data_IF_835658758291
#
_entry.id   IF_835658758291
#
_cell.length_a   1.000
_cell.length_b   1.000
_cell.length_c   1.000
_cell.angle_alpha   90.00
_cell.angle_beta   90.00
_cell.angle_gamma   90.00
#
_symmetry.space_group_name_H-M   'P 1'
#
loop_
_entity.id
_entity.type
_entity.pdbx_description
1 polymer ?
#
# COMPACT_ATOMS: atom_id res chain seq x y z
N UNK A 1 18.64 8.10 6.96
CA UNK A 1 18.42 9.17 6.15
C UNK A 1 16.83 8.70 5.95
N UNK A 2 16.25 7.75 5.38
CA UNK A 2 15.15 6.94 4.94
C UNK A 2 14.29 7.65 5.93
N UNK A 3 14.68 7.40 7.09
CA UNK A 3 13.44 7.41 8.30
C UNK A 3 13.27 8.82 8.40
N UNK A 4 13.99 9.72 8.31
CA UNK A 4 13.83 11.42 8.32
C UNK A 4 13.25 11.73 6.90
N UNK A 5 13.33 11.21 5.92
CA UNK A 5 12.78 12.10 4.80
C UNK A 5 10.84 11.65 4.61
N UNK A 6 10.96 10.19 5.08
CA UNK A 6 9.33 9.62 5.92
C UNK A 6 8.92 10.61 6.69
N UNK A 7 9.76 10.82 7.48
CA UNK A 7 9.24 12.11 8.78
C UNK A 7 8.75 13.46 8.17
N UNK A 8 9.59 13.65 7.19
CA UNK A 8 9.30 15.34 6.53
C UNK A 8 8.28 15.17 5.04
N UNK A 9 8.31 13.77 4.75
CA UNK A 9 7.36 13.94 4.03
C UNK A 9 5.76 14.39 4.16
N UNK A 10 4.74 14.52 2.94
CA UNK A 10 3.21 14.95 2.64
C UNK A 10 2.98 13.70 3.68
N UNK A 11 2.61 14.34 4.47
CA UNK A 11 1.48 13.29 5.95
C UNK A 11 0.03 13.30 5.44
N UNK A 12 -0.56 12.54 5.08
CA UNK A 12 -2.46 11.95 5.17
C UNK A 12 -2.35 12.17 6.37
N UNK A 13 -3.96 12.36 6.53
CA UNK A 13 -4.42 13.25 7.54
C UNK A 13 -4.30 12.38 8.41
N UNK A 14 -4.55 13.60 9.82
CA UNK A 14 -4.90 12.68 11.39
C UNK A 14 -6.36 12.16 11.24
N UNK A 15 -6.39 10.71 12.12
CA UNK A 15 -7.41 9.76 11.99
C UNK A 15 -7.50 8.79 10.98
N UNK A 16 -8.97 8.10 11.10
CA UNK A 16 -9.19 7.24 9.52
C UNK A 16 -8.84 7.96 8.61
N UNK A 17 -8.15 7.13 7.83
CA UNK A 17 -7.83 7.31 6.21
C UNK A 17 -9.12 6.65 5.10
N UNK A 18 -9.92 7.33 4.85
CA UNK A 18 -11.10 7.14 3.79
C UNK A 18 -10.47 6.85 2.69
N UNK A 19 -10.59 6.27 1.72
CA UNK A 19 -10.47 6.05 -0.01
C UNK A 19 -11.72 5.63 -0.11
N UNK A 20 -12.22 6.53 -1.12
CA UNK A 20 -13.18 6.27 -2.46
C UNK A 20 -13.12 6.49 -3.58
N UNK A 21 -13.86 5.48 -4.71
CA UNK A 21 -13.76 6.16 -5.74
C UNK A 21 -14.20 4.65 -6.51
N UNK A 22 -13.78 4.75 -7.95
CA UNK A 22 -13.89 3.61 -8.74
C UNK A 22 -12.48 2.91 -8.79
N UNK A 23 -13.07 1.59 -9.62
CA UNK A 23 -12.18 0.41 -9.93
C UNK A 23 -11.73 0.74 -11.16
N UNK A 24 -10.66 0.73 -12.09
CA UNK A 24 -10.51 0.82 -13.55
C UNK A 24 -11.25 -0.39 -14.01
N UNK A 25 -11.52 -1.32 -13.93
CA UNK A 25 -12.19 -2.79 -14.52
C UNK A 25 -13.81 -2.33 -14.55
N UNK A 26 -14.76 -1.81 -13.18
CA UNK A 26 -15.74 -1.42 -13.07
C UNK A 26 -16.17 -1.39 -11.13
N UNK A 27 -17.17 -0.65 -11.32
CA UNK A 27 -17.86 -0.56 -9.56
C UNK A 27 -17.26 0.30 -8.83
N UNK A 28 -17.68 0.84 -7.76
CA UNK A 28 -17.30 1.52 -6.85
C UNK A 28 -17.17 0.66 -5.54
N UNK A 29 -15.61 1.80 -4.70
CA UNK A 29 -14.98 1.07 -3.75
C UNK A 29 -14.91 1.71 -2.55
N UNK A 30 -15.02 1.42 -1.36
CA UNK A 30 -14.96 2.35 -0.13
C UNK A 30 -13.80 1.59 0.59
N UNK A 31 -12.37 1.74 1.19
CA UNK A 31 -11.47 2.01 1.78
C UNK A 31 -11.52 2.67 2.72
N UNK A 32 -11.49 1.59 4.49
CA UNK A 32 -10.88 3.01 5.61
C UNK A 32 -9.98 1.69 6.69
N UNK A 33 -9.08 2.97 6.81
CA UNK A 33 -7.58 2.15 7.56
C UNK A 33 -7.37 3.65 8.46
N UNK A 34 -7.97 2.68 9.86
CA UNK A 34 -7.99 3.61 11.09
C UNK A 34 -7.11 2.74 12.05
N UNK A 35 -6.62 2.88 13.10
CA UNK A 35 -6.15 2.13 14.32
C UNK A 35 -6.84 1.38 15.08
N UNK A 36 -7.59 0.79 14.92
CA UNK A 36 -8.86 0.08 15.24
C UNK A 36 -9.22 -0.85 14.60
N UNK A 37 -9.55 -0.62 12.76
CA UNK A 37 -10.58 -1.54 12.35
C UNK A 37 -9.47 -1.10 10.46
N UNK A 38 -9.56 -1.92 10.03
CA UNK A 38 -9.11 -1.74 8.41
C UNK A 38 -10.12 -2.45 7.62
N UNK A 39 -11.02 -2.00 6.84
CA UNK A 39 -12.12 -2.49 5.89
C UNK A 39 -11.99 -1.91 4.31
N UNK A 40 -12.91 -2.92 3.61
CA UNK A 40 -12.41 -2.69 2.36
C UNK A 40 -13.88 -3.11 1.59
N UNK A 41 -14.90 -2.24 0.92
CA UNK A 41 -16.09 -2.67 0.45
C UNK A 41 -15.67 -2.75 -1.15
N UNK A 42 -15.83 -3.75 -1.61
CA UNK A 42 -15.80 -4.09 -3.32
C UNK A 42 -17.20 -4.30 -3.57
N UNK A 43 -17.34 -4.29 -5.07
CA UNK A 43 -18.85 -4.68 -5.70
C UNK A 43 -18.68 -6.60 -5.45
N UNK A 44 -17.39 -7.14 -5.29
CA UNK A 44 -17.33 -9.18 -4.75
C UNK A 44 -17.52 -9.00 -3.05
N UNK A 45 -17.96 -8.19 -2.46
CA UNK A 45 -18.13 -7.92 -0.92
C UNK A 45 -17.29 -7.36 0.42
N UNK A 46 -17.46 -7.55 1.58
CA UNK A 46 -16.51 -6.78 2.17
C UNK A 46 -15.74 -7.48 3.23
N UNK A 47 -14.38 -6.86 2.95
CA UNK A 47 -13.14 -7.75 3.96
C UNK A 47 -13.16 -6.39 4.84
N UNK A 48 -12.22 -6.97 6.46
CA UNK A 48 -12.37 -6.39 7.60
C UNK A 48 -10.88 -7.44 8.20
N UNK A 49 -10.08 -6.59 8.59
CA UNK A 49 -8.65 -6.94 9.57
C UNK A 49 -8.81 -5.77 10.82
N UNK A 50 -8.53 -6.60 12.15
CA UNK A 50 -8.11 -6.22 13.23
C UNK A 50 -6.81 -5.48 13.49
N UNK A 51 -6.48 -4.39 12.98
CA UNK A 51 -4.64 -4.08 12.77
C UNK A 51 -4.36 -4.23 13.64
N UNK A 52 -3.97 -4.32 15.16
CA UNK A 52 -3.56 -5.13 16.46
C UNK A 52 -3.52 -6.18 16.57
N UNK A 53 -4.39 -7.44 15.29
CA UNK A 53 -4.15 -8.77 15.44
C UNK A 53 -2.72 -9.18 14.65
N UNK A 54 -2.85 -10.46 14.98
CA UNK A 54 -1.99 -10.99 13.36
C UNK A 54 -2.13 -10.90 12.16
N UNK A 55 -1.28 -10.21 11.35
CA UNK A 55 -1.52 -9.74 9.72
C UNK A 55 -1.45 -11.15 8.76
N UNK A 56 -1.09 -11.67 9.21
CA UNK A 56 -0.64 -13.04 8.40
C UNK A 56 -1.99 -13.85 8.69
N UNK A 57 -2.79 -13.80 9.27
CA UNK A 57 -4.00 -14.28 9.58
C UNK A 57 -5.04 -14.85 8.05
N UNK A 58 -4.98 -14.03 7.46
CA UNK A 58 -6.14 -13.91 6.13
C UNK A 58 -5.12 -12.69 4.85
N UNK A 59 -5.32 -13.53 3.64
CA UNK A 59 -5.36 -12.93 2.70
C UNK A 59 -5.74 -11.59 2.18
N UNK A 60 -6.74 -10.87 3.15
CA UNK A 60 -7.74 -10.07 2.88
C UNK A 60 -7.36 -9.24 1.88
N UNK A 61 -8.44 -8.20 0.70
CA UNK A 61 -9.41 -9.27 0.13
C UNK A 61 -8.88 -10.42 -0.55
N UNK A 62 -9.89 -11.54 -0.50
CA UNK A 62 -9.48 -13.07 -1.10
C UNK A 62 -8.78 -12.32 -2.90
N UNK A 63 -7.94 -12.98 -2.62
CA UNK A 63 -7.07 -12.95 -4.32
C UNK A 63 -6.17 -12.05 -4.21
N UNK A 64 -6.05 -10.38 -3.18
CA UNK A 64 -5.30 -9.79 -3.35
C UNK A 64 -3.77 -10.36 -2.84
N UNK A 65 -3.62 -11.04 -1.71
CA UNK A 65 -2.63 -11.77 -1.31
C UNK A 65 -2.06 -10.76 -0.02
N UNK A 66 -3.19 -10.11 0.73
CA UNK A 66 -2.83 -9.73 1.55
C UNK A 66 -2.80 -7.85 1.72
N UNK A 67 -4.06 -7.35 1.17
CA UNK A 67 -4.15 -6.00 0.87
C UNK A 67 -4.24 -5.31 1.80
N UNK A 68 -4.94 -5.46 3.30
CA UNK A 68 -5.46 -4.98 4.15
C UNK A 68 -4.44 -4.90 5.30
N UNK A 69 -3.23 -5.73 5.14
CA UNK A 69 -1.96 -5.97 5.95
C UNK A 69 -1.19 -4.85 5.45
N UNK A 70 -0.65 -5.09 4.43
CA UNK A 70 0.05 -3.93 3.50
C UNK A 70 -0.46 -2.27 3.84
N UNK A 71 -1.93 -2.00 3.70
CA UNK A 71 -2.42 -1.02 4.32
C UNK A 71 -2.51 -0.41 5.84
N UNK A 72 -2.42 -1.50 6.65
CA UNK A 72 -2.06 -1.16 8.20
C UNK A 72 -0.54 -1.08 8.16
N UNK A 73 0.43 -1.72 7.70
CA UNK A 73 1.91 -1.37 7.98
C UNK A 73 2.33 0.01 7.30
N UNK A 74 1.38 0.42 6.41
CA UNK A 74 1.75 1.46 5.56
C UNK A 74 1.40 2.72 6.04
N UNK A 75 -0.11 2.70 6.90
CA UNK A 75 -0.26 3.64 7.89
C UNK A 75 0.97 4.18 8.65
N UNK A 76 0.90 2.66 9.78
CA UNK A 76 2.30 2.50 11.10
C UNK A 76 3.00 3.44 10.42
N UNK A 77 3.82 3.18 9.27
CA UNK A 77 4.92 3.34 8.60
C UNK A 77 5.07 4.97 8.83
N UNK A 78 4.02 5.62 7.83
CA UNK A 78 4.11 6.91 7.73
C UNK A 78 3.08 7.76 9.25
N UNK A 79 3.02 7.54 9.43
CA UNK A 79 2.21 8.35 10.75
C UNK A 79 3.36 8.20 11.99
N UNK A 80 3.92 6.80 12.58
CA UNK A 80 4.58 6.91 13.29
C UNK A 80 6.32 6.21 13.20
N UNK A 81 6.48 6.07 11.79
CA UNK A 81 8.05 5.80 11.55
C UNK A 81 8.41 4.18 11.57
N UNK A 82 9.38 4.17 10.51
CA UNK A 82 10.19 2.70 11.21
C UNK A 82 10.10 2.03 12.77
N UNK A 83 10.04 3.08 13.31
CA UNK A 83 10.36 1.92 15.11
C UNK A 83 8.57 1.74 15.23
N UNK A 84 7.56 1.89 14.63
CA UNK A 84 6.07 1.42 15.32
C UNK A 84 6.16 0.07 13.96
N UNK A 85 6.50 -0.42 13.11
CA UNK A 85 6.64 -1.37 12.52
C UNK A 85 7.89 -2.15 13.19
N UNK A 86 8.56 -2.27 14.32
CA UNK A 86 9.58 -3.49 14.85
C UNK A 86 10.70 -3.37 14.21
N UNK A 87 10.87 -4.68 13.72
CA UNK A 87 12.36 -4.75 13.21
C UNK A 87 12.71 -4.19 11.91
N UNK A 88 12.81 -3.11 11.50
CA UNK A 88 12.85 -2.54 10.14
C UNK A 88 14.33 -1.96 10.17
N UNK A 89 14.85 -2.80 8.88
CA UNK A 89 16.01 -2.18 8.41
C UNK A 89 16.18 -1.34 6.92
N UNK A 90 16.93 -0.97 6.69
CA UNK A 90 17.46 -0.47 5.30
C UNK A 90 18.33 -1.64 4.39
N UNK A 91 17.22 -1.90 3.80
CA UNK A 91 17.76 -2.67 2.34
C UNK A 91 18.39 -2.76 1.52
N UNK A 92 18.72 -1.32 1.23
CA UNK A 92 19.47 -1.08 -0.15
C UNK A 92 18.10 -0.34 -1.01
N UNK A 93 19.08 0.02 -2.26
CA UNK A 93 18.02 0.83 -3.51
C UNK A 93 17.85 -0.86 -4.31
N UNK A 94 16.44 -0.47 -4.92
CA UNK A 94 15.99 -1.43 -5.76
C UNK A 94 14.94 -0.97 -6.76
N UNK A 95 15.13 -1.28 -7.93
CA UNK A 95 13.93 -1.08 -9.41
C UNK A 95 12.25 -1.45 -8.38
N UNK A 96 11.82 -0.37 -8.74
CA UNK A 96 10.42 -0.37 -8.72
C UNK A 96 9.58 -0.74 -9.80
N UNK A 97 9.21 -2.19 -9.97
CA UNK A 97 8.53 -2.69 -10.96
C UNK A 97 6.89 -2.60 -10.74
N UNK A 98 5.92 -2.24 -12.09
CA UNK A 98 4.79 -1.75 -12.27
C UNK A 98 4.32 -0.39 -11.66
N UNK A 99 3.24 0.24 -12.38
CA UNK A 99 2.71 1.52 -12.13
C UNK A 99 1.50 1.07 -11.48
N UNK A 100 1.00 2.54 -10.75
CA UNK A 100 -0.15 2.64 -10.52
C UNK A 100 -1.89 3.18 -11.48
N UNK A 101 -1.05 3.46 -12.45
CA UNK A 101 -2.02 4.17 -14.30
C UNK A 101 -1.79 2.92 -14.96
N UNK A 102 -0.86 2.11 -15.15
CA UNK A 102 -0.68 1.69 -16.60
C UNK A 102 -0.93 0.16 -15.82
N UNK A 103 -1.52 -0.63 -16.99
CA UNK A 103 -1.56 -2.05 -17.04
C UNK A 103 -0.09 -2.46 -16.61
N UNK A 104 0.10 -3.53 -16.38
CA UNK A 104 1.17 -4.40 -16.28
C UNK A 104 1.64 -4.88 -17.74
N UNK A 105 2.23 -3.80 -18.49
CA UNK A 105 2.48 -4.33 -20.01
C UNK A 105 3.91 -4.30 -19.43
N UNK A 106 4.69 -5.36 -19.27
CA UNK A 106 5.67 -6.18 -19.54
C UNK A 106 7.07 -5.84 -20.25
N UNK A 107 6.26 -5.26 -21.52
CA UNK A 107 7.02 -4.85 -22.84
C UNK A 107 7.35 -3.65 -22.85
N UNK A 108 7.44 -2.30 -21.69
CA UNK A 108 7.61 -1.24 -21.07
C UNK A 108 9.27 -1.05 -21.21
N UNK A 109 9.81 -0.52 -22.19
CA UNK A 109 10.94 -0.28 -22.34
C UNK A 109 11.67 0.59 -21.53
N UNK A 110 11.10 1.16 -20.40
CA UNK A 110 11.19 2.24 -19.57
C UNK A 110 12.16 1.77 -18.33
N UNK A 111 13.20 2.26 -17.94
CA UNK A 111 14.23 1.79 -16.80
C UNK A 111 13.45 2.10 -15.94
N UNK A 112 13.18 1.28 -14.90
CA UNK A 112 12.48 1.19 -13.53
C UNK A 112 13.43 2.40 -13.00
N UNK A 113 12.68 3.07 -12.13
CA UNK A 113 13.51 4.31 -10.89
C UNK A 113 14.14 3.16 -9.67
N UNK A 114 15.10 3.46 -9.75
CA UNK A 114 15.95 2.68 -8.22
C UNK A 114 15.46 3.91 -7.29
N UNK A 115 14.82 3.10 -5.96
CA UNK A 115 14.07 3.77 -4.72
C UNK A 115 15.07 3.11 -3.55
N UNK A 116 15.14 3.76 -2.74
CA UNK A 116 15.16 3.22 -1.41
C UNK A 116 14.15 2.31 -0.77
N UNK A 117 14.72 1.40 -0.12
CA UNK A 117 14.20 0.13 0.24
C UNK A 117 13.98 -0.08 1.72
N UNK A 118 12.96 -0.24 2.38
CA UNK A 118 12.75 -0.21 4.05
C UNK A 118 11.90 -2.09 4.08
N UNK A 119 13.30 -2.80 5.06
CA UNK A 119 12.62 -4.23 5.07
C UNK A 119 12.19 -4.14 6.26
N UNK A 120 10.89 -5.01 6.49
CA UNK A 120 9.96 -4.80 8.11
C UNK A 120 9.91 -6.40 8.23
N UNK A 121 9.89 -7.02 9.33
CA UNK A 121 9.61 -7.83 9.78
C UNK A 121 8.46 -7.83 10.96
N UNK A 122 6.82 -7.88 10.84
CA UNK A 122 6.16 -7.52 11.91
C UNK A 122 5.22 -8.25 12.33
N UNK A 123 4.34 -9.15 13.10
CA UNK A 123 3.24 -9.48 13.20
C UNK A 123 2.69 -10.66 11.88
N UNK A 124 4.05 -11.31 11.62
CA UNK A 124 3.91 -12.95 11.56
C UNK A 124 4.14 -12.52 9.64
N UNK A 125 4.36 -11.24 9.29
CA UNK A 125 4.66 -11.06 7.85
C UNK A 125 6.13 -10.05 7.60
N UNK A 126 6.43 -9.96 6.65
CA UNK A 126 7.50 -9.52 6.02
C UNK A 126 6.66 -8.27 4.76
N UNK A 127 7.28 -6.91 4.87
CA UNK A 127 7.15 -5.53 4.24
C UNK A 127 8.15 -4.73 3.58
N UNK A 128 8.43 -4.85 2.17
CA UNK A 128 9.50 -4.11 1.84
C UNK A 128 8.60 -2.78 1.23
N UNK A 129 9.16 -1.91 1.62
CA UNK A 129 8.46 -0.11 1.42
C UNK A 129 9.12 0.36 0.63
N UNK A 130 9.39 0.59 -0.90
CA UNK A 130 10.25 1.76 -1.51
C UNK A 130 9.48 2.92 -1.46
N UNK A 131 10.80 4.04 -1.15
CA UNK A 131 10.70 4.95 -0.83
C UNK A 131 11.54 6.33 -1.71
N UNK A 132 10.96 7.24 -2.04
CA UNK A 132 11.83 8.38 -3.25
C UNK A 132 11.93 9.17 -2.66
N UNK A 133 13.17 10.17 -3.17
CA UNK A 133 13.77 11.26 -2.86
C UNK A 133 13.05 12.30 -1.87
N UNK A 134 11.74 12.24 -1.67
CA UNK A 134 10.96 13.21 -1.49
C UNK A 134 10.07 12.41 0.08
N UNK A 135 10.90 10.91 0.58
CA UNK A 135 10.07 10.14 1.39
C UNK A 135 8.95 9.64 1.14
N UNK A 136 8.00 9.52 0.40
CA UNK A 136 6.85 9.62 -0.03
C UNK A 136 6.95 7.80 -0.29
N UNK A 137 6.55 7.25 0.06
CA UNK A 137 6.23 5.62 -0.01
C UNK A 137 5.03 5.02 -1.15
N UNK A 138 6.00 4.55 -1.88
CA UNK A 138 5.22 4.55 -3.62
C UNK A 138 5.17 3.56 -3.99
N UNK A 139 5.43 2.43 -3.16
CA UNK A 139 5.26 1.00 -3.47
C UNK A 139 5.47 -0.20 -1.82
N UNK A 140 4.81 -1.00 -2.20
CA UNK A 140 4.48 -1.64 -1.18
C UNK A 140 4.83 -3.54 -1.50
N UNK A 141 5.45 -4.15 -1.18
CA UNK A 141 5.68 -5.74 -1.45
C UNK A 141 5.57 -6.28 0.29
N UNK A 142 4.54 -6.98 -0.24
CA UNK A 142 4.17 -7.84 1.28
C UNK A 142 3.90 -9.57 1.25
N UNK A 143 4.56 -10.21 1.92
CA UNK A 143 4.61 -11.81 2.32
C UNK A 143 4.01 -12.01 3.50
N UNK A 144 2.65 -12.56 3.33
CA UNK A 144 2.22 -13.32 4.58
C UNK A 144 2.86 -14.64 5.15
N UNK A 145 3.70 -15.22 3.78
CA UNK A 145 4.65 -16.62 3.88
C UNK A 145 5.70 -16.10 3.11
N UNK A 146 6.75 -16.93 3.63
CA UNK A 146 8.02 -16.44 2.99
C UNK A 146 8.19 -17.28 1.34
N UNK A 147 7.26 -18.20 0.83
CA UNK A 147 7.61 -18.78 0.41
C UNK A 147 6.05 -18.18 -0.68
N UNK A 148 5.51 -17.45 -0.29
CA UNK A 148 4.29 -17.24 -1.35
C UNK A 148 4.50 -15.75 -2.44
N UNK A 149 3.73 -15.52 -3.34
CA UNK A 149 3.93 -14.96 -3.89
C UNK A 149 3.15 -13.28 -3.32
N UNK A 150 4.06 -12.29 -3.37
CA UNK A 150 3.57 -11.20 -2.54
C UNK A 150 2.13 -10.73 -3.20
N UNK A 151 1.89 -9.77 -1.67
CA UNK A 151 0.70 -8.70 -2.57
C UNK A 151 1.84 -7.42 -3.02
N UNK A 152 1.96 -6.71 -3.93
CA UNK A 152 2.22 -5.64 -4.71
C UNK A 152 1.40 -4.61 -5.08
N UNK A 153 1.64 -3.52 -4.05
CA UNK A 153 0.85 -2.52 -4.13
C UNK A 153 1.83 -1.14 -4.36
N UNK A 154 1.47 -0.75 -5.31
CA UNK A 154 1.96 0.39 -6.28
C UNK A 154 0.93 1.87 -5.62
N UNK A 155 1.76 2.86 -4.97
CA UNK A 155 0.50 4.41 -5.03
C UNK A 155 1.07 4.97 -6.12
N UNK A 156 -0.03 6.06 -6.63
CA UNK A 156 0.22 7.24 -7.38
C UNK A 156 0.98 8.57 -6.03
N UNK A 157 1.62 9.56 -6.90
CA UNK A 157 2.00 10.42 -6.26
C UNK A 157 0.55 10.50 -5.54
N UNK A 158 0.81 11.19 -3.72
CA UNK A 158 -0.04 11.97 -2.94
C UNK A 158 -1.06 13.18 -3.75
N UNK A 159 -2.32 13.28 -3.33
CA UNK A 159 -2.78 14.28 -3.70
C UNK A 159 -2.45 15.73 -2.50
N UNK A 160 -3.01 16.60 -2.24
CA UNK A 160 -2.78 17.64 -1.36
C UNK A 160 -3.20 17.48 -0.28
N UNK A 161 -4.04 16.57 0.29
CA UNK A 161 -4.33 15.58 1.39
C UNK A 161 -3.24 14.47 2.06
N UNK A 162 -2.29 14.15 0.87
CA UNK A 162 -1.38 13.28 1.71
C UNK A 162 -1.79 12.15 1.32
N UNK A 163 -3.02 11.39 0.25
CA UNK A 163 -3.39 10.27 0.11
C UNK A 163 -3.42 10.07 -1.47
N UNK A 164 -2.93 8.96 -1.67
CA UNK A 164 -2.65 8.51 -3.26
C UNK A 164 -4.09 8.95 -3.72
N UNK A 165 -4.44 9.15 -5.09
CA UNK A 165 -4.55 9.39 -6.09
C UNK A 165 -5.08 7.82 -7.07
N UNK A 166 -4.34 7.47 -6.82
CA UNK A 166 -4.60 5.59 -7.38
C UNK A 166 -3.79 4.47 -6.56
N UNK A 167 -4.83 3.35 -6.25
CA UNK A 167 -3.88 2.28 -5.41
C UNK A 167 -3.80 0.66 -7.17
N UNK A 168 -2.97 0.63 -6.93
CA UNK A 168 -2.64 -0.40 -8.24
C UNK A 168 -2.04 -1.83 -7.39
N UNK A 169 -3.10 -3.02 -7.15
CA UNK A 169 -2.56 -4.23 -6.35
C UNK A 169 -2.67 -5.44 -7.71
N UNK A 170 -1.70 -5.98 -7.26
CA UNK A 170 -1.44 -7.34 -7.78
C UNK A 170 -1.16 -8.35 -6.99
N UNK A 171 -0.60 -9.82 -6.95
CA UNK A 171 -0.38 -10.80 -6.38
C UNK A 171 0.82 -11.62 -7.25
N UNK A 172 2.09 -11.49 -7.17
CA UNK A 172 2.62 -12.12 -7.66
C UNK A 172 2.43 -11.27 -9.80
N UNK A 173 2.33 -12.36 -10.75
CA UNK A 173 1.71 -12.05 -11.97
C UNK A 173 0.25 -11.75 -11.98
N UNK A 174 -0.38 -11.81 -11.01
CA UNK A 174 -1.95 -11.70 -10.96
C UNK A 174 -2.80 -10.70 -10.43
N UNK A 175 -3.03 -9.52 -11.76
CA UNK A 175 -3.57 -8.39 -11.43
C UNK A 175 -4.83 -8.77 -9.80
N UNK A 176 -4.56 -7.61 -9.42
CA UNK A 176 -6.09 -7.59 -8.22
C UNK A 176 -7.45 -6.91 -8.84
N UNK A 177 -6.38 -5.54 -8.39
CA UNK A 177 -7.40 -4.12 -8.97
C UNK A 177 -6.36 -3.13 -8.93
N UNK A 178 -6.89 -1.81 -9.35
CA UNK A 178 -6.40 -0.60 -9.72
C UNK A 178 -7.73 0.16 -9.09
N UNK A 179 -7.57 0.68 -7.89
CA UNK A 179 -8.20 1.58 -7.56
C UNK A 179 -8.16 3.52 -7.71
N UNK A 180 -9.26 3.71 -8.47
CA UNK A 180 -8.84 5.11 -8.92
C UNK A 180 -9.21 6.17 -7.57
N UNK A 181 -9.17 7.21 -6.47
CA UNK A 181 -9.10 7.21 -5.62
C UNK A 181 -9.50 8.84 -6.47
N UNK A 182 -10.79 8.84 -5.64
CA UNK A 182 -11.75 10.18 -5.80
C UNK A 182 -11.25 11.09 -4.82
N UNK A 183 -11.03 12.23 -4.81
CA UNK A 183 -10.77 13.09 -3.54
C UNK A 183 -12.16 13.85 -3.03
N UNK A 184 -12.05 13.29 -1.66
CA UNK A 184 -12.98 14.07 -1.36
C UNK A 184 -13.98 15.11 -1.10
N UNK A 185 -14.92 15.56 -2.41
CA UNK A 185 -15.19 16.63 -2.92
C UNK A 185 -15.99 16.47 -4.08
N UNK A 186 -17.07 15.36 -4.15
CA UNK A 186 -18.08 15.55 -4.89
C UNK A 186 -19.17 14.21 -4.40
N UNK A 187 -19.39 14.06 -2.77
CA UNK A 187 -20.09 13.18 -2.34
C UNK A 187 -21.71 13.89 -2.02
N UNK A 188 -22.74 14.01 -2.90
CA UNK A 188 -23.80 14.01 -2.88
C UNK A 188 -24.44 13.69 -1.20
#
# INVERSE_FOLDING_TARGET
RVAAAIAAARRPPAGPWRFGGTLAESGDFRIEVDDTAVSIELPTGRSTLDPRGELDAAADPPGSGGLLAALVLWRRLVTGGPADLGSTTYWGTAPLYGSPLAPADETATATPPLLDVLESAVAGVVARFFVDDAGTVVGIDLWLEADADPCEVRLAPPADDGLPRAIAVRRGTTPFATFLVTPDGEGR
#
